data_IF_572805119748
#
_entry.id   IF_572805119748
#
_cell.length_a   1.000
_cell.length_b   1.000
_cell.length_c   1.000
_cell.angle_alpha   90.00
_cell.angle_beta   90.00
_cell.angle_gamma   90.00
#
_symmetry.space_group_name_H-M   'P 1'
#
loop_
_entity.id
_entity.type
_entity.pdbx_description
1 polymer ?
#
# COMPACT_ATOMS: atom_id res chain seq x y z
N UNK A 1 25.13 -8.87 11.14
CA UNK A 1 24.32 -8.66 9.90
C UNK A 1 23.31 -7.48 11.01
N UNK A 2 22.87 -6.70 10.25
CA UNK A 2 21.91 -5.59 10.34
C UNK A 2 20.97 -5.64 9.20
N UNK A 3 19.48 -5.28 9.59
CA UNK A 3 18.37 -5.57 8.66
C UNK A 3 17.97 -4.50 7.98
N UNK A 4 17.78 -4.52 6.95
CA UNK A 4 18.41 -2.74 6.26
C UNK A 4 16.38 -2.79 5.66
N UNK A 5 16.26 -1.36 5.75
CA UNK A 5 14.50 -1.02 5.74
C UNK A 5 14.69 0.64 5.43
N UNK A 6 13.34 0.44 4.88
CA UNK A 6 12.65 2.13 4.63
C UNK A 6 11.51 2.82 5.27
N UNK A 7 11.39 3.54 5.50
CA UNK A 7 9.78 4.23 5.52
C UNK A 7 9.50 4.73 4.90
N UNK A 8 8.08 4.73 4.32
CA UNK A 8 7.48 5.33 2.97
C UNK A 8 5.99 5.87 3.24
N UNK A 9 5.64 6.82 2.67
CA UNK A 9 4.07 7.71 2.74
C UNK A 9 3.91 7.88 1.28
N UNK A 10 2.89 8.56 1.16
CA UNK A 10 2.09 9.15 -0.14
C UNK A 10 2.77 9.79 -1.12
N UNK A 11 4.01 10.36 -0.39
CA UNK A 11 4.93 11.02 -2.05
C UNK A 11 5.99 9.97 -2.33
N UNK A 12 5.94 8.60 -1.56
CA UNK A 12 7.05 7.86 -2.31
C UNK A 12 6.02 7.34 -3.60
N UNK A 13 6.45 6.46 -4.26
CA UNK A 13 6.10 5.63 -5.32
C UNK A 13 4.88 4.50 -4.44
N UNK A 14 3.78 4.20 -5.48
CA UNK A 14 2.87 2.92 -4.69
C UNK A 14 3.37 1.36 -4.73
N UNK A 15 4.71 1.65 -5.80
CA UNK A 15 5.33 0.63 -6.01
C UNK A 15 6.84 1.00 -5.41
N UNK A 16 7.51 0.91 -4.29
CA UNK A 16 8.93 1.68 -4.29
C UNK A 16 9.44 0.39 -4.37
N UNK A 17 11.11 0.73 -5.07
CA UNK A 17 12.51 -0.58 -4.75
C UNK A 17 12.63 -1.21 -4.03
N UNK A 18 12.78 -2.29 -4.38
CA UNK A 18 12.15 -3.19 -2.85
C UNK A 18 14.24 -4.02 -2.33
N UNK A 19 15.05 -3.63 -3.77
CA UNK A 19 15.87 -4.43 -3.73
C UNK A 19 16.62 -4.16 -2.97
N UNK A 20 17.78 -4.86 -2.06
CA UNK A 20 18.60 -4.86 -0.79
C UNK A 20 18.02 -4.98 0.61
N UNK A 21 15.84 -4.55 0.10
CA UNK A 21 15.77 -4.32 1.72
C UNK A 21 15.50 -5.70 2.06
N UNK A 22 14.92 -5.05 3.66
CA UNK A 22 14.69 -6.29 4.38
C UNK A 22 13.53 -6.05 5.39
N UNK A 23 12.96 -4.99 5.46
CA UNK A 23 11.94 -4.07 6.08
C UNK A 23 11.37 -2.84 5.65
N UNK A 24 9.97 -2.48 5.60
CA UNK A 24 9.23 -1.58 5.53
C UNK A 24 8.62 -0.58 6.44
N UNK A 25 8.43 0.33 6.74
CA UNK A 25 7.11 0.99 7.48
C UNK A 25 6.17 2.01 6.73
N UNK A 26 4.97 1.85 6.63
CA UNK A 26 4.32 2.59 5.89
C UNK A 26 3.48 3.43 6.55
N UNK A 27 3.28 4.81 6.20
CA UNK A 27 2.62 5.65 7.22
C UNK A 27 0.39 5.25 6.36
N UNK A 28 0.07 4.79 7.47
CA UNK A 28 -1.47 4.62 7.31
C UNK A 28 -2.46 5.39 7.65
N UNK A 29 -2.19 6.37 8.65
CA UNK A 29 -3.38 7.41 8.69
C UNK A 29 -2.20 8.78 9.49
N UNK A 30 -3.28 10.14 9.71
CA UNK A 30 -2.59 10.76 10.23
C UNK A 30 -3.69 11.75 10.89
N UNK A 31 -3.64 11.86 12.23
CA UNK A 31 -4.63 12.52 13.07
C UNK A 31 -6.01 11.86 13.05
N UNK A 32 -7.24 12.20 12.31
CA UNK A 32 -8.51 11.42 12.40
C UNK A 32 -8.85 12.16 10.82
N UNK A 33 -8.47 12.57 10.20
CA UNK A 33 -8.72 13.16 8.76
C UNK A 33 -8.08 12.59 7.06
N UNK A 34 -6.75 12.13 7.57
CA UNK A 34 -6.02 11.45 6.66
C UNK A 34 -5.67 9.51 6.36
N UNK A 35 -5.91 8.93 5.38
CA UNK A 35 -5.15 7.64 5.23
C UNK A 35 -4.58 7.86 4.20
N UNK A 36 -3.50 7.00 3.88
CA UNK A 36 -2.43 7.39 3.03
C UNK A 36 -3.20 6.13 1.67
N UNK A 37 -3.53 6.81 0.71
CA UNK A 37 -3.74 6.16 -0.38
C UNK A 37 -3.25 5.07 -1.09
N UNK A 38 -1.99 5.27 -0.42
CA UNK A 38 -1.00 4.29 -1.71
C UNK A 38 -0.42 3.18 -1.08
N UNK A 39 -0.94 3.26 0.87
CA UNK A 39 -0.95 2.14 1.79
C UNK A 39 -0.58 0.80 1.46
N UNK A 40 -1.79 0.23 1.00
CA UNK A 40 -2.30 -1.04 0.07
C UNK A 40 -0.89 -1.68 -0.59
N UNK A 41 -0.89 -0.81 -1.78
CA UNK A 41 -0.28 -1.55 -2.59
C UNK A 41 1.43 -1.65 -2.30
N UNK A 42 1.82 -0.36 -1.51
CA UNK A 42 3.41 0.00 -0.98
C UNK A 42 3.36 -1.30 0.33
N UNK A 43 2.46 -1.66 0.60
CA UNK A 43 2.25 -2.98 1.42
C UNK A 43 2.27 -4.96 1.15
N UNK A 44 1.58 -4.30 -0.32
CA UNK A 44 1.74 -5.47 -1.72
C UNK A 44 3.11 -6.13 -2.34
N UNK A 45 3.56 -4.54 -2.32
CA UNK A 45 4.82 -4.42 -3.42
C UNK A 45 6.36 -5.44 -1.97
N UNK A 46 5.87 -4.75 -0.63
CA UNK A 46 7.01 -4.93 0.16
C UNK A 46 6.66 -6.70 0.41
N UNK A 47 5.33 -6.93 0.51
CA UNK A 47 5.05 -8.51 0.93
C UNK A 47 5.56 -9.15 -0.27
N UNK A 48 5.37 -9.02 -1.17
CA UNK A 48 5.54 -9.70 -2.43
C UNK A 48 7.48 -10.01 -2.64
N UNK A 49 7.66 -8.84 -2.60
CA UNK A 49 9.38 -8.79 -2.17
C UNK A 49 9.85 -9.61 -0.77
N UNK A 50 9.32 -10.33 -0.05
CA UNK A 50 8.97 -10.63 1.08
C UNK A 50 10.04 -10.30 2.27
N UNK A 51 9.48 -8.62 2.38
CA UNK A 51 9.93 -8.07 3.13
C UNK A 51 8.89 -8.20 4.32
N UNK A 52 9.44 -7.70 5.58
CA UNK A 52 8.59 -7.83 7.36
C UNK A 52 8.15 -5.78 6.92
N UNK A 53 6.54 -5.98 7.15
CA UNK A 53 5.83 -4.89 6.97
C UNK A 53 5.32 -4.85 7.92
N UNK A 54 5.32 -2.80 8.54
CA UNK A 54 5.25 -2.24 9.58
C UNK A 54 4.15 -1.22 9.06
N UNK A 55 3.44 -0.75 9.73
CA UNK A 55 2.65 0.51 10.10
C UNK A 55 2.58 1.66 10.76
N UNK A 56 2.61 2.86 10.23
CA UNK A 56 2.87 3.90 11.61
C UNK A 56 1.61 5.06 11.36
N UNK A 57 1.23 5.61 12.26
CA UNK A 57 0.45 6.43 12.36
C UNK A 57 0.99 8.22 13.25
N UNK A 58 1.05 9.03 11.95
CA UNK A 58 1.15 10.61 12.21
C UNK A 58 0.22 11.23 13.47
N UNK A 59 0.48 11.22 14.66
CA UNK A 59 -0.17 11.94 15.69
C UNK A 59 -0.50 13.00 15.54
N UNK A 60 -1.43 13.83 15.81
CA UNK A 60 -1.70 15.18 16.01
C UNK A 60 -2.45 15.51 17.31
N UNK A 61 -2.32 17.17 17.78
CA UNK A 61 -3.27 16.99 19.17
C UNK A 61 -4.86 17.17 18.40
N UNK A 62 -5.18 16.24 19.58
CA UNK A 62 -6.78 15.80 19.64
C UNK A 62 -6.95 15.03 21.09
N UNK A 63 -8.12 14.24 20.53
CA UNK A 63 -8.36 12.85 21.29
C UNK A 63 -7.38 11.54 20.81
N UNK A 64 -6.65 11.34 21.41
CA UNK A 64 -6.17 9.86 21.38
C UNK A 64 -6.38 8.49 21.11
N UNK A 65 -7.59 8.28 21.81
CA UNK A 65 -8.34 7.46 21.56
C UNK A 65 -9.31 7.38 20.19
N UNK A 66 -9.67 8.37 19.74
CA UNK A 66 -10.07 8.57 18.57
C UNK A 66 -9.11 8.67 17.07
N UNK A 67 -7.87 9.02 17.48
CA UNK A 67 -6.75 8.83 16.06
C UNK A 67 -6.38 7.61 16.80
N UNK A 68 -6.02 6.59 17.86
CA UNK A 68 -5.69 5.36 18.04
C UNK A 68 -6.84 4.43 16.87
N UNK A 69 -8.52 4.38 17.49
CA UNK A 69 -9.18 3.74 16.67
C UNK A 69 -9.23 3.91 15.28
N UNK A 70 -8.52 5.01 14.98
CA UNK A 70 -8.66 5.86 13.22
C UNK A 70 -7.34 4.93 13.25
N UNK A 71 -6.72 4.81 13.76
CA UNK A 71 -4.98 4.11 12.63
C UNK A 71 -5.64 2.58 12.96
N UNK A 72 -6.41 1.83 13.74
CA UNK A 72 -6.53 0.61 13.78
C UNK A 72 -7.53 -0.01 12.71
N UNK A 73 -8.63 1.28 12.79
CA UNK A 73 -9.47 1.05 11.68
C UNK A 73 -8.88 0.72 10.23
N UNK A 74 -8.31 1.92 10.08
CA UNK A 74 -7.77 2.37 8.79
C UNK A 74 -6.28 1.29 8.16
N UNK A 75 -5.48 0.84 9.18
CA UNK A 75 -4.21 0.42 8.73
C UNK A 75 -4.32 -0.81 7.78
N UNK A 76 -3.92 -1.01 6.62
CA UNK A 76 -3.85 -2.33 6.04
C UNK A 76 -3.04 -3.55 6.73
N UNK A 77 -3.14 -3.35 8.14
CA UNK A 77 -2.36 -4.30 8.90
C UNK A 77 -2.57 -5.55 8.61
N UNK A 78 -1.70 -6.71 9.06
CA UNK A 78 -1.92 -8.18 9.31
C UNK A 78 -1.83 -8.52 10.33
N UNK A 79 -1.94 -9.49 11.02
CA UNK A 79 -0.98 -9.85 12.32
C UNK A 79 0.38 -10.40 11.97
N UNK A 80 0.80 -10.01 13.21
CA UNK A 80 2.25 -9.78 12.91
C UNK A 80 2.97 -8.62 12.53
N UNK A 81 2.78 -7.84 11.49
CA UNK A 81 2.99 -6.34 11.42
C UNK A 81 3.21 -5.01 12.25
N UNK A 82 4.04 -4.95 12.94
CA UNK A 82 4.02 -4.17 13.98
C UNK A 82 3.80 -2.65 13.66
N UNK A 83 3.26 -2.38 14.34
CA UNK A 83 2.51 -0.50 14.51
C UNK A 83 3.33 0.38 15.02
N UNK A 84 3.55 1.36 14.97
CA UNK A 84 3.88 2.64 15.13
C UNK A 84 3.24 3.70 15.40
N UNK A 85 3.80 4.27 16.47
CA UNK A 85 2.83 6.19 16.63
C UNK A 85 4.30 6.91 16.02
N UNK A 86 4.17 7.94 15.21
CA UNK A 86 4.69 8.51 15.12
C UNK A 86 4.52 9.86 15.69
N UNK A 87 5.51 10.42 16.71
CA UNK A 87 5.61 11.50 17.60
C UNK A 87 6.90 12.30 17.16
N UNK A 88 6.17 13.44 16.11
CA UNK A 88 7.01 14.11 15.99
C UNK A 88 6.08 15.87 16.12
N UNK A 89 4.65 16.15 16.45
CA UNK A 89 3.92 16.86 16.87
C UNK A 89 4.24 17.37 18.01
N UNK A 90 4.70 19.05 18.27
CA UNK A 90 4.94 19.38 19.40
C UNK A 90 3.60 20.18 20.40
N UNK A 91 2.36 19.81 19.43
CA UNK A 91 1.03 19.98 20.63
C UNK A 91 0.76 18.53 21.05
N UNK A 92 1.43 17.51 21.05
CA UNK A 92 0.58 16.39 21.70
C UNK A 92 2.12 16.26 22.57
N UNK A 93 1.53 15.84 23.91
CA UNK A 93 2.22 15.70 25.33
C UNK A 93 2.68 14.41 25.47
N UNK A 94 3.53 13.71 25.82
CA UNK A 94 4.07 12.57 26.53
C UNK A 94 2.70 11.61 27.02
N UNK A 95 1.74 12.59 27.58
CA UNK A 95 1.27 11.47 28.37
C UNK A 95 0.11 11.22 27.48
N UNK A 96 -0.27 11.77 26.35
CA UNK A 96 -1.05 11.80 25.04
C UNK A 96 -0.37 10.67 24.17
N UNK A 97 0.79 10.54 23.92
CA UNK A 97 1.74 9.50 23.33
C UNK A 97 1.56 8.61 24.08
N UNK A 98 1.71 8.08 25.80
CA UNK A 98 1.02 7.01 26.32
C UNK A 98 0.01 6.32 26.47
N UNK A 99 -1.11 7.67 26.39
CA UNK A 99 -2.52 7.47 26.01
C UNK A 99 -2.94 6.59 24.63
N UNK A 100 -2.09 7.02 23.14
CA UNK A 100 -2.68 6.27 21.88
C UNK A 100 -1.82 5.39 21.92
N UNK A 101 -0.76 4.99 22.65
CA UNK A 101 -0.15 3.06 22.79
C UNK A 101 -0.81 2.51 23.08
N UNK A 102 -1.27 2.80 24.45
CA UNK A 102 -1.93 2.19 25.29
C UNK A 102 -2.98 1.55 24.60
N UNK A 103 -3.86 3.05 23.95
CA UNK A 103 -5.06 2.30 23.54
C UNK A 103 -5.05 1.08 22.14
N UNK A 104 -3.70 1.98 21.25
CA UNK A 104 -3.45 0.54 20.46
C UNK A 104 -3.52 -0.78 20.36
N UNK A 105 -2.64 -1.22 21.74
CA UNK A 105 -2.28 -2.10 22.27
C UNK A 105 -3.70 -2.62 22.81
N UNK A 106 -5.03 -1.57 23.21
CA UNK A 106 -6.23 -2.57 23.98
C UNK A 106 -6.87 -3.03 22.45
N UNK A 107 -6.32 -2.10 21.54
CA UNK A 107 -7.51 -2.06 20.52
C UNK A 107 -7.14 -3.48 19.58
N UNK A 108 -6.06 -4.33 19.70
CA UNK A 108 -5.02 -5.01 18.68
C UNK A 108 -4.52 -6.16 19.30
N UNK A 109 -4.85 -6.02 21.02
CA UNK A 109 -3.65 -6.89 21.39
C UNK A 109 -3.19 -7.82 21.52
N UNK A 110 -2.72 -8.91 21.23
CA UNK A 110 -1.22 -9.71 21.21
C UNK A 110 -1.07 -9.78 19.86
N UNK A 111 -1.95 -9.51 18.88
CA UNK A 111 -1.45 -9.71 17.81
C UNK A 111 -0.66 -8.84 16.71
N UNK A 112 -0.03 -8.05 17.70
CA UNK A 112 1.05 -6.93 16.79
C UNK A 112 1.93 -6.44 17.64
N UNK A 113 3.14 -6.29 17.52
CA UNK A 113 3.94 -4.97 18.39
C UNK A 113 3.39 -3.60 18.02
N UNK A 114 3.24 -2.81 19.69
CA UNK A 114 3.31 -1.45 19.02
C UNK A 114 4.44 -0.75 19.94
N UNK A 115 5.05 0.41 18.92
CA UNK A 115 6.25 0.94 19.25
C UNK A 115 6.29 2.33 18.89
N UNK A 116 7.36 2.82 19.15
CA UNK A 116 7.33 4.36 19.40
C UNK A 116 8.55 4.44 17.96
N UNK A 117 7.77 5.72 17.41
CA UNK A 117 8.82 6.60 16.70
C UNK A 117 8.85 8.21 16.94
N UNK A 118 10.22 8.37 17.20
CA UNK A 118 10.27 9.91 17.37
C UNK A 118 12.02 9.68 17.24
N UNK A 119 12.21 12.24 16.78
CA UNK A 119 13.87 12.00 17.03
C UNK A 119 14.57 12.07 18.06
N UNK A 120 15.61 11.85 18.06
CA UNK A 120 16.18 12.39 19.39
C UNK A 120 16.11 13.06 20.46
N UNK A 121 15.49 14.38 19.82
CA UNK A 121 15.30 15.54 21.14
C UNK A 121 13.82 15.22 21.38
N UNK A 122 13.12 14.76 20.54
CA UNK A 122 11.91 14.14 21.25
C UNK A 122 11.79 12.86 22.66
N UNK A 123 12.88 11.93 22.55
CA UNK A 123 13.34 11.00 23.12
C UNK A 123 14.07 11.75 24.40
N UNK A 124 15.12 12.52 24.01
CA UNK A 124 16.13 13.37 25.31
C UNK A 124 15.21 14.08 25.92
N UNK A 125 14.25 15.16 25.33
CA UNK A 125 14.10 16.21 26.31
C UNK A 125 12.22 16.26 26.68
N UNK A 126 11.54 15.18 25.64
CA UNK A 126 10.09 15.27 25.46
C UNK A 126 9.42 13.75 26.29
N UNK A 127 10.29 13.09 26.23
CA UNK A 127 9.91 11.75 26.63
C UNK A 127 10.27 11.77 28.35
N UNK A 128 8.76 11.07 28.95
CA UNK A 128 9.12 10.95 30.40
C UNK A 128 8.67 9.55 30.87
N UNK A 129 9.47 8.78 31.78
CA UNK A 129 9.35 7.68 31.76
C UNK A 129 9.82 6.55 30.83
N UNK A 130 10.26 6.37 30.18
CA UNK A 130 10.91 5.67 29.09
C UNK A 130 10.25 4.60 28.17
N UNK A 131 8.93 5.50 28.47
CA UNK A 131 7.47 4.39 27.62
C UNK A 131 7.62 4.74 26.35
N UNK A 132 8.18 3.57 25.15
CA UNK A 132 8.46 3.59 23.97
C UNK A 132 7.51 2.04 23.44
N UNK A 133 6.84 1.92 24.21
CA UNK A 133 5.68 0.52 24.40
C UNK A 133 6.50 -1.00 23.88
N UNK A 134 6.97 -1.78 22.76
CA UNK A 134 7.36 -2.62 22.00
C UNK A 134 8.96 -2.11 21.51
N UNK A 135 9.25 -1.15 21.23
CA UNK A 135 9.42 -0.79 19.95
C UNK A 135 10.28 0.48 20.18
N UNK A 136 11.26 0.85 20.19
CA UNK A 136 11.87 2.51 20.19
C UNK A 136 12.50 2.36 18.46
N UNK A 137 11.89 2.86 17.99
CA UNK A 137 12.05 2.79 16.13
C UNK A 137 12.73 5.08 16.52
N UNK A 138 13.92 5.14 16.45
CA UNK A 138 14.88 6.65 16.99
C UNK A 138 15.36 7.11 15.55
N UNK A 139 15.06 8.46 15.53
CA UNK A 139 15.71 9.43 13.91
C UNK A 139 16.48 10.09 14.58
N UNK A 140 18.15 9.67 13.70
CA UNK A 140 18.93 10.76 14.20
C UNK A 140 20.14 10.33 12.91
N UNK A 141 20.60 11.55 12.48
CA UNK A 141 21.03 11.25 11.18
C UNK A 141 22.83 11.14 11.29
N UNK A 142 22.94 9.84 11.66
CA UNK A 142 24.65 9.54 11.74
C UNK A 142 24.54 8.57 11.31
N UNK A 143 25.46 7.81 12.05
CA UNK A 143 26.08 6.72 11.20
C UNK A 143 25.22 5.04 11.99
N UNK A 144 24.59 4.29 10.43
CA UNK A 144 23.49 3.56 10.82
C UNK A 144 24.03 2.54 11.83
N UNK A 145 22.91 2.33 12.72
CA UNK A 145 22.87 1.56 13.93
C UNK A 145 23.94 2.31 15.31
N UNK A 146 23.85 3.65 14.85
CA UNK A 146 24.93 4.41 16.10
C UNK A 146 23.99 5.80 16.52
N UNK A 147 23.01 5.43 16.85
CA UNK A 147 22.33 6.34 17.34
C UNK A 147 22.25 7.45 18.49
N UNK A 148 22.75 8.12 18.65
CA UNK A 148 23.08 9.63 20.24
C UNK A 148 22.14 9.17 20.96
N UNK A 149 21.35 7.86 21.64
CA UNK A 149 20.90 7.81 23.01
C UNK A 149 21.95 6.78 23.37
N UNK A 150 21.28 6.85 24.80
CA UNK A 150 21.85 5.56 25.51
C UNK A 150 20.33 4.58 25.78
N UNK A 151 19.14 5.15 25.40
CA UNK A 151 18.45 3.89 25.77
C UNK A 151 18.22 2.85 24.45
N UNK A 152 17.90 1.69 24.70
CA UNK A 152 17.40 0.40 24.01
C UNK A 152 16.58 1.11 22.77
N UNK A 153 17.12 0.54 21.78
CA UNK A 153 16.07 0.60 20.68
C UNK A 153 16.25 -0.43 19.44
N UNK A 154 15.17 -0.80 18.58
CA UNK A 154 15.04 -1.39 17.71
C UNK A 154 15.38 -0.95 16.32
N UNK A 155 15.17 -0.16 15.88
CA UNK A 155 14.96 0.86 14.62
C UNK A 155 15.79 2.13 14.75
N UNK A 156 16.65 2.34 13.82
CA UNK A 156 17.50 3.28 13.34
C UNK A 156 17.13 4.33 12.35
N UNK A 157 16.15 5.16 12.33
CA UNK A 157 15.97 5.96 11.04
C UNK A 157 17.39 7.08 11.13
N UNK A 158 18.66 6.31 10.32
CA UNK A 158 19.82 7.33 9.81
C UNK A 158 20.32 8.27 8.79
N UNK A 159 19.01 8.22 8.13
CA UNK A 159 19.22 9.29 6.63
C UNK A 159 17.75 9.34 6.50
N UNK A 160 17.23 10.58 6.16
CA UNK A 160 16.23 11.36 5.30
C UNK A 160 16.38 11.46 3.75
N UNK A 161 17.85 11.53 3.16
CA UNK A 161 17.61 11.57 2.06
C UNK A 161 18.43 10.83 0.95
N UNK A 162 18.23 10.06 0.06
CA UNK A 162 16.14 10.65 -1.02
C UNK A 162 15.65 10.15 -0.41
N UNK A 163 15.53 9.04 0.44
CA UNK A 163 14.47 8.49 1.20
C UNK A 163 14.49 8.10 2.31
N UNK A 164 13.82 8.07 3.29
CA UNK A 164 13.73 7.76 4.79
C UNK A 164 14.69 6.27 4.67
N UNK A 165 15.91 5.82 5.38
CA UNK A 165 16.75 4.44 5.67
C UNK A 165 17.20 4.41 6.95
N UNK A 166 16.68 2.66 6.65
CA UNK A 166 16.32 2.33 8.49
C UNK A 166 17.32 1.18 8.51
N UNK A 167 17.90 0.86 9.68
CA UNK A 167 18.19 0.25 9.91
C UNK A 167 17.86 -1.19 11.59
N UNK A 168 17.17 -1.82 11.31
CA UNK A 168 16.98 -2.70 12.34
C UNK A 168 18.11 -3.90 12.78
N UNK A 169 17.84 -3.03 14.67
CA UNK A 169 19.11 -4.18 15.50
C UNK A 169 18.74 -5.76 15.48
N UNK A 170 18.82 -6.38 14.70
CA UNK A 170 18.15 -7.86 14.31
C UNK A 170 19.68 -8.39 13.43
N UNK A 171 19.93 -10.00 14.03
CA UNK A 171 20.64 -10.66 13.41
C UNK A 171 20.51 -11.08 11.88
N UNK A 172 19.18 -11.16 11.37
CA UNK A 172 18.81 -11.34 9.76
C UNK A 172 17.06 -11.32 9.49
N UNK A 173 16.62 -10.76 8.92
CA UNK A 173 15.03 -10.81 8.28
C UNK A 173 14.16 -11.75 9.10
N UNK A 174 14.34 -12.73 9.58
CA UNK A 174 14.05 -13.79 10.23
C UNK A 174 13.66 -14.16 11.56
N UNK A 175 14.96 -13.26 11.95
CA UNK A 175 14.76 -12.70 13.43
C UNK A 175 13.87 -11.27 13.71
N UNK A 176 13.78 -10.56 12.98
CA UNK A 176 12.45 -9.46 12.56
C UNK A 176 11.40 -9.82 12.54
N UNK A 177 11.01 -11.32 11.62
CA UNK A 177 9.66 -11.41 11.35
C UNK A 177 9.09 -12.34 12.82
N UNK A 178 9.98 -13.38 13.56
CA UNK A 178 9.90 -13.59 14.74
C UNK A 178 9.97 -12.98 15.84
N UNK A 179 10.13 -11.82 16.12
CA UNK A 179 9.87 -10.64 16.77
C UNK A 179 8.59 -10.23 16.77
N UNK A 180 8.52 -9.64 15.67
CA UNK A 180 7.32 -8.80 15.14
C UNK A 180 5.95 -9.58 14.73
N UNK A 181 6.10 -11.05 14.91
CA UNK A 181 5.04 -12.26 15.57
C UNK A 181 5.18 -12.24 16.49
N UNK A 182 5.99 -11.71 18.00
CA UNK A 182 5.86 -13.01 19.55
C UNK A 182 6.22 -14.20 19.35
N UNK A 183 7.03 -14.75 18.62
CA UNK A 183 7.43 -15.91 18.08
C UNK A 183 6.45 -16.95 17.43
N UNK A 184 5.35 -16.36 17.93
CA UNK A 184 4.36 -17.11 16.43
C UNK A 184 3.96 -16.67 14.93
N UNK A 185 5.35 -17.07 14.19
CA UNK A 185 5.64 -17.30 13.26
C UNK A 185 4.41 -17.68 12.41
N UNK A 186 3.39 -16.75 12.00
CA UNK A 186 2.58 -17.33 10.62
C UNK A 186 3.57 -18.04 9.71
N UNK A 187 3.72 -18.90 9.35
CA UNK A 187 3.93 -19.97 8.71
C UNK A 187 4.87 -19.05 7.48
N UNK A 188 5.72 -18.82 6.47
CA UNK A 188 5.84 -18.42 5.12
C UNK A 188 5.10 -18.17 4.47
N UNK A 189 4.61 -16.44 4.37
CA UNK A 189 3.53 -16.61 3.91
C UNK A 189 3.26 -17.55 2.17
N UNK A 190 2.10 -18.56 2.15
CA UNK A 190 2.47 -19.50 0.55
C UNK A 190 3.10 -18.35 0.03
N UNK A 191 3.91 -19.41 -1.30
CA UNK A 191 3.75 -18.49 -2.58
C UNK A 191 2.94 -17.74 -2.85
N UNK A 192 2.46 -16.49 -3.06
CA UNK A 192 1.20 -16.02 -3.45
C UNK A 192 0.06 -17.15 -4.45
N UNK A 193 -0.69 -18.17 -3.92
CA UNK A 193 -1.53 -19.01 -4.72
C UNK A 193 -1.53 -18.09 -6.28
N UNK A 194 -1.46 -18.22 -7.23
CA UNK A 194 -1.35 -17.87 -8.42
C UNK A 194 -2.70 -17.23 -9.06
N UNK A 195 -2.65 -15.24 -8.69
CA UNK A 195 -3.80 -15.01 -9.30
C UNK A 195 -4.66 -15.44 -10.14
N UNK A 196 -5.39 -16.56 -10.28
CA UNK A 196 -5.73 -17.18 -11.32
C UNK A 196 -7.01 -17.76 -11.75
N UNK A 197 -7.58 -17.59 -12.66
CA UNK A 197 -8.85 -17.48 -13.04
C UNK A 197 -8.99 -18.63 -14.13
N UNK A 198 -9.86 -19.59 -13.65
CA UNK A 198 -10.73 -20.47 -14.77
C UNK A 198 -11.63 -20.21 -15.58
N UNK A 199 -11.36 -19.85 -16.73
CA UNK A 199 -12.26 -19.51 -18.05
C UNK A 199 -13.47 -20.49 -18.11
N UNK A 200 -14.72 -19.56 -18.23
CA UNK A 200 -15.96 -20.29 -17.66
C UNK A 200 -16.73 -20.42 -19.31
N UNK A 201 -17.38 -21.16 -19.68
CA UNK A 201 -18.31 -21.17 -20.65
C UNK A 201 -18.90 -20.05 -20.39
N UNK A 202 -18.91 -19.05 -21.79
CA UNK A 202 -19.26 -17.75 -22.28
C UNK A 202 -18.48 -16.63 -21.52
N UNK A 203 -17.17 -16.84 -20.99
CA UNK A 203 -16.18 -15.63 -20.88
C UNK A 203 -15.33 -15.23 -21.81
N UNK A 204 -15.20 -14.26 -21.81
CA UNK A 204 -14.22 -13.68 -23.41
C UNK A 204 -13.09 -12.93 -22.29
N UNK A 205 -11.69 -12.94 -22.87
CA UNK A 205 -10.39 -12.07 -22.47
C UNK A 205 -10.79 -10.88 -22.18
N UNK A 206 -11.53 -9.94 -22.61
CA UNK A 206 -11.74 -8.54 -22.47
C UNK A 206 -12.87 -8.41 -21.17
N UNK A 207 -13.90 -9.55 -20.92
CA UNK A 207 -14.72 -9.64 -20.07
C UNK A 207 -14.04 -9.80 -18.47
N UNK A 208 -13.35 -10.46 -18.86
CA UNK A 208 -12.12 -11.61 -17.70
C UNK A 208 -11.14 -10.20 -17.25
N UNK A 209 -10.49 -9.27 -18.15
CA UNK A 209 -9.55 -8.15 -18.14
C UNK A 209 -10.60 -7.06 -17.06
N UNK A 210 -11.80 -7.04 -17.45
CA UNK A 210 -12.27 -6.30 -16.79
C UNK A 210 -13.22 -6.72 -15.86
N UNK A 211 -13.32 -7.64 -15.32
CA UNK A 211 -13.47 -8.46 -14.13
C UNK A 211 -12.31 -7.93 -13.15
N UNK A 212 -11.01 -8.41 -13.13
CA UNK A 212 -9.93 -8.36 -12.31
C UNK A 212 -9.04 -6.73 -12.75
N UNK A 213 -9.92 -5.84 -13.25
CA UNK A 213 -8.93 -4.50 -13.29
C UNK A 213 -7.67 -4.30 -14.12
N UNK A 214 -7.30 -4.95 -15.09
CA UNK A 214 -6.29 -5.35 -16.35
C UNK A 214 -6.76 -4.68 -17.32
N UNK A 215 -5.70 -5.08 -18.48
CA UNK A 215 -5.88 -4.87 -20.01
C UNK A 215 -6.11 -6.33 -20.83
N UNK A 216 -6.99 -6.64 -21.47
CA UNK A 216 -6.63 -7.48 -22.27
C UNK A 216 -5.14 -7.86 -23.01
N UNK A 217 -4.59 -6.55 -23.51
CA UNK A 217 -2.96 -6.90 -23.94
C UNK A 217 -2.41 -7.48 -22.37
N UNK A 218 -2.55 -6.97 -21.02
CA UNK A 218 -1.58 -7.15 -20.27
C UNK A 218 -1.97 -8.70 -19.74
N UNK A 219 -3.26 -9.24 -19.46
CA UNK A 219 -3.81 -10.54 -19.56
C UNK A 219 -3.24 -11.78 -20.61
N UNK A 220 -3.14 -10.98 -21.62
CA UNK A 220 -2.70 -12.07 -23.12
C UNK A 220 -1.13 -12.04 -22.57
N UNK A 221 -0.56 -11.19 -22.61
CA UNK A 221 1.00 -11.32 -22.70
C UNK A 221 1.20 -12.26 -21.14
N UNK A 222 0.64 -11.76 -20.44
CA UNK A 222 1.11 -12.34 -19.07
C UNK A 222 0.79 -14.33 -19.25
N UNK A 223 -0.01 -14.69 -20.28
CA UNK A 223 -0.41 -15.62 -20.24
C UNK A 223 -0.08 -16.39 -21.62
N UNK A 224 0.88 -16.10 -22.61
CA UNK A 224 1.66 -16.09 -23.56
C UNK A 224 0.22 -16.48 -24.61
N UNK A 225 -0.95 -15.89 -25.00
CA UNK A 225 -2.09 -15.75 -25.57
C UNK A 225 -2.03 -14.58 -26.85
N UNK A 226 -1.36 -15.21 -28.09
CA UNK A 226 -1.21 -14.97 -29.52
C UNK A 226 -2.68 -14.10 -29.74
N UNK A 227 -3.84 -14.93 -29.70
CA UNK A 227 -5.01 -14.55 -30.41
C UNK A 227 -5.96 -14.31 -29.29
N UNK A 228 -5.90 -12.73 -28.50
CA UNK A 228 -7.43 -12.32 -27.11
C UNK A 228 -8.10 -12.98 -27.77
N UNK A 229 -8.79 -13.59 -28.70
CA UNK A 229 -10.09 -14.40 -28.93
C UNK A 229 -10.25 -15.56 -29.00
N UNK A 230 -9.49 -16.56 -28.70
CA UNK A 230 -9.49 -17.53 -28.30
C UNK A 230 -8.61 -18.09 -27.11
N UNK A 231 -9.97 -18.35 -26.20
CA UNK A 231 -9.60 -18.84 -24.35
C UNK A 231 -10.98 -19.77 -24.65
N UNK A 232 -10.59 -21.07 -24.17
CA UNK A 232 -11.56 -22.38 -23.77
C UNK A 232 -12.12 -22.54 -22.31
N UNK A 233 -13.26 -22.88 -22.06
CA UNK A 233 -13.64 -23.09 -20.67
C UNK A 233 -12.29 -24.05 -20.10
N UNK A 234 -12.23 -24.02 -18.91
CA UNK A 234 -11.07 -24.60 -18.07
C UNK A 234 -9.75 -24.14 -18.37
N UNK A 235 -9.68 -23.76 -19.51
CA UNK A 235 -8.33 -22.79 -19.08
C UNK A 235 -8.40 -22.11 -18.40
N UNK A 236 -6.86 -22.19 -17.29
CA UNK A 236 -6.13 -21.40 -15.89
C UNK A 236 -5.41 -20.43 -16.78
N UNK A 237 -5.92 -19.04 -16.21
CA UNK A 237 -5.06 -17.47 -16.78
C UNK A 237 -4.59 -17.33 -15.51
N UNK A 238 -3.43 -16.69 -15.30
CA UNK A 238 -2.50 -15.50 -14.60
C UNK A 238 -3.29 -14.57 -15.00
N UNK A 239 -3.79 -14.27 -13.84
CA UNK A 239 -3.95 -12.19 -13.65
C UNK A 239 -3.38 -11.70 -12.86
N UNK A 240 -2.71 -10.72 -14.02
CA UNK A 240 -1.82 -10.07 -13.70
C UNK A 240 -1.84 -9.12 -12.76
N UNK A 241 -1.98 -9.19 -11.40
CA UNK A 241 -1.72 -7.73 -10.24
C UNK A 241 -0.70 -6.86 -10.59
N UNK A 242 -1.28 -5.52 -10.82
CA UNK A 242 -0.26 -3.92 -10.67
C UNK A 242 -0.37 -3.32 -12.16
N UNK A 243 -1.29 -3.35 -13.16
CA UNK A 243 -1.33 -2.56 -14.39
C UNK A 243 -2.62 -1.98 -14.40
N UNK A 244 -2.66 -1.16 -13.21
CA UNK A 244 -3.60 -0.04 -13.73
C UNK A 244 -2.63 0.96 -14.57
N UNK A 245 -3.82 1.11 -16.12
CA UNK A 245 -2.95 1.92 -16.55
C UNK A 245 -2.79 3.57 -16.33
N UNK A 246 -1.15 3.79 -17.06
CA UNK A 246 -1.18 5.48 -16.14
C UNK A 246 -1.94 6.05 -17.11
N UNK A 247 -2.59 6.97 -16.78
CA UNK A 247 -3.51 7.89 -17.50
C UNK A 247 -3.31 8.32 -18.84
N UNK A 248 -4.25 7.60 -19.68
CA UNK A 248 -3.71 7.69 -21.16
C UNK A 248 -4.02 9.58 -21.22
N UNK A 249 -3.22 9.91 -22.35
CA UNK A 249 -3.02 11.60 -22.60
C UNK A 249 -4.51 11.91 -22.95
N UNK A 250 -4.69 13.06 -22.46
CA UNK A 250 -6.60 13.62 -21.97
C UNK A 250 -6.98 13.45 -23.81
N UNK A 251 -7.35 12.87 -24.85
CA UNK A 251 -8.15 12.54 -25.75
C UNK A 251 -9.56 13.29 -25.73
N UNK A 252 -9.05 14.54 -25.83
CA UNK A 252 -10.70 15.61 -26.28
C UNK A 252 -11.76 15.17 -26.81
N UNK A 253 -11.37 14.76 -28.10
CA UNK A 253 -12.11 13.98 -28.97
C UNK A 253 -11.68 12.54 -29.45
N UNK A 254 -12.79 11.83 -29.90
CA UNK A 254 -12.66 10.55 -30.45
C UNK A 254 -13.56 10.35 -31.62
N UNK A 255 -12.94 9.64 -33.32
CA UNK A 255 -14.05 9.81 -34.09
C UNK A 255 -14.25 8.46 -34.49
N UNK A 256 -15.58 7.96 -34.68
CA UNK A 256 -15.64 6.60 -34.52
C UNK A 256 -15.43 6.36 -35.83
N UNK A 257 -15.13 5.00 -35.88
CA UNK A 257 -14.46 4.16 -37.07
C UNK A 257 -15.82 3.48 -37.53
N UNK A 258 -15.46 2.70 -38.69
CA UNK A 258 -16.21 1.39 -39.03
C UNK A 258 -16.11 0.49 -38.43
N UNK A 259 -17.43 0.01 -37.51
CA UNK A 259 -17.19 -1.15 -36.58
C UNK A 259 -17.22 -1.12 -35.47
N UNK A 260 -17.31 0.70 -35.00
CA UNK A 260 -17.16 0.84 -33.75
C UNK A 260 -18.74 0.97 -33.28
N UNK A 261 -18.97 0.24 -31.72
CA UNK A 261 -19.96 0.82 -30.80
C UNK A 261 -19.81 1.65 -29.91
N UNK A 262 -21.16 2.21 -29.46
CA UNK A 262 -21.12 3.06 -28.46
C UNK A 262 -20.61 2.54 -27.13
N UNK A 263 -20.89 1.39 -26.71
CA UNK A 263 -20.25 0.47 -25.51
C UNK A 263 -18.91 0.33 -26.05
N UNK A 264 -18.44 -0.19 -27.07
CA UNK A 264 -16.74 -0.08 -26.91
C UNK A 264 -16.05 0.95 -27.38
N UNK A 265 -16.45 2.02 -27.37
CA UNK A 265 -15.91 3.27 -27.45
C UNK A 265 -15.73 3.94 -25.87
N UNK A 266 -16.91 3.90 -25.38
CA UNK A 266 -17.04 4.16 -23.67
C UNK A 266 -16.23 3.15 -23.00
N UNK A 267 -16.06 2.08 -23.03
CA UNK A 267 -15.38 0.74 -22.31
C UNK A 267 -13.36 1.51 -22.71
N UNK A 268 -13.36 1.71 -24.35
CA UNK A 268 -12.06 2.09 -24.58
C UNK A 268 -11.46 3.20 -23.37
N UNK A 269 -12.32 3.82 -23.38
CA UNK A 269 -11.61 5.51 -22.54
C UNK A 269 -12.52 5.73 -21.05
N UNK A 270 -12.65 4.27 -20.68
CA UNK A 270 -12.89 4.48 -19.50
C UNK A 270 -14.60 4.79 -18.81
N UNK A 271 -15.44 4.75 -19.38
CA UNK A 271 -16.74 5.69 -18.89
C UNK A 271 -17.67 4.92 -18.90
N UNK A 272 -18.76 5.42 -18.84
CA UNK A 272 -20.11 4.71 -19.34
C UNK A 272 -20.86 4.93 -20.90
N UNK A 273 -21.22 4.23 -21.30
CA UNK A 273 -22.47 4.53 -21.97
C UNK A 273 -23.55 5.74 -21.69
N UNK A 274 -23.99 5.77 -21.19
CA UNK A 274 -24.98 6.42 -20.27
C UNK A 274 -24.34 8.10 -20.36
N UNK A 275 -23.11 8.08 -19.82
CA UNK A 275 -22.12 9.09 -19.73
C UNK A 275 -21.88 9.87 -20.72
N UNK A 276 -21.14 8.65 -21.75
CA UNK A 276 -20.73 9.46 -22.80
C UNK A 276 -22.02 9.21 -24.02
N UNK A 277 -22.88 8.98 -23.84
CA UNK A 277 -24.08 9.19 -24.54
C UNK A 277 -24.69 10.91 -24.50
N UNK A 278 -24.75 11.01 -23.07
CA UNK A 278 -25.26 11.86 -22.23
C UNK A 278 -23.87 13.40 -22.78
N UNK A 279 -23.01 13.33 -22.77
CA UNK A 279 -21.91 14.22 -23.02
C UNK A 279 -21.98 14.82 -24.17
N UNK A 280 -22.34 13.51 -25.50
CA UNK A 280 -22.57 13.92 -26.84
C UNK A 280 -23.86 14.08 -27.44
N UNK A 281 -25.31 14.08 -26.24
CA UNK A 281 -26.05 14.28 -27.02
C UNK A 281 -26.63 13.17 -28.03
N UNK A 282 -26.57 12.22 -27.61
CA UNK A 282 -27.02 10.77 -28.27
C UNK A 282 -28.05 9.92 -27.82
N UNK A 283 -28.95 9.80 -28.12
CA UNK A 283 -30.38 9.70 -27.77
C UNK A 283 -30.66 8.47 -27.96
N UNK A 284 -29.50 7.84 -28.94
CA UNK A 284 -30.03 6.34 -28.84
C UNK A 284 -28.72 6.20 -29.42
N UNK A 285 -27.52 5.14 -28.02
CA UNK A 285 -27.09 4.70 -28.22
C UNK A 285 -26.24 3.46 -28.98
N UNK A 286 -27.37 2.92 -29.56
CA UNK A 286 -26.92 1.95 -31.02
C UNK A 286 -26.84 2.83 -32.34
N UNK A 287 -26.74 3.95 -32.24
CA UNK A 287 -26.99 4.83 -33.75
C UNK A 287 -25.95 5.73 -33.59
N UNK A 288 -24.21 4.97 -33.90
CA UNK A 288 -23.36 6.12 -34.05
C UNK A 288 -23.08 5.77 -35.60
N UNK A 289 -21.98 6.30 -36.63
CA UNK A 289 -21.58 6.73 -37.42
C UNK A 289 -20.48 6.95 -37.82
N UNK A 290 -19.40 5.96 -38.70
CA UNK A 290 -18.17 6.25 -39.15
C UNK A 290 -18.07 7.77 -39.64
N UNK A 291 -17.02 8.51 -38.67
CA UNK A 291 -16.38 9.90 -39.11
C UNK A 291 -17.11 10.90 -37.91
N UNK A 292 -17.87 10.20 -37.24
CA UNK A 292 -18.67 11.11 -36.28
C UNK A 292 -17.79 11.21 -35.10
N UNK A 293 -17.84 12.35 -34.36
CA UNK A 293 -16.57 12.95 -33.73
C UNK A 293 -17.67 13.12 -32.07
N UNK A 294 -16.84 12.11 -30.90
CA UNK A 294 -17.55 11.62 -29.86
C UNK A 294 -16.42 12.88 -28.85
N UNK A 295 -17.14 13.94 -28.03
CA UNK A 295 -16.40 14.35 -26.81
C UNK A 295 -16.01 13.23 -25.71
N UNK A 296 -14.59 12.79 -25.42
CA UNK A 296 -14.55 11.85 -24.35
C UNK A 296 -14.31 13.11 -22.79
#
# INVERSE_FOLDING_TARGET
MTVKGQDWASYQSATPVTTGLDFAFIKATEGTGYVNPKMVYQADTARKAGLVVGFYHFVRPGDMKAQAAYFVEHAASQPGDPLFLDWEDAGVSNDQKNEFIAEVKRLRGNAHKVGLYCNQYYWQKREVGGNAGDALWIADYVTPGAPRIQAPWLFHQYSDSPIDQDLGNFADRAALRAWATGGNSPAPAPTPAPNTYTVKSGDTLSGIAVKFNTTVSALAAANGISDPNKIYPGQVLKIPTGSAPAPAPAVTTYTVKSGDTLSGIAAKFHTTVSALAKKNGISNPNKIFPGQKLKI
#
